data_IF_962363337505
#
_entry.id   IF_962363337505
#
_cell.length_a   1.000
_cell.length_b   1.000
_cell.length_c   1.000
_cell.angle_alpha   90.00
_cell.angle_beta   90.00
_cell.angle_gamma   90.00
#
_symmetry.space_group_name_H-M   'P 1'
#
loop_
_entity.id
_entity.type
_entity.pdbx_description
1 polymer ?
#
# COMPACT_ATOMS: atom_id res chain seq x y z
N UNK A 1 16.00 -6.59 9.76
CA UNK A 1 15.86 -8.02 9.24
C UNK A 1 15.45 -7.28 7.02
N UNK A 2 16.51 -6.37 7.10
CA UNK A 2 16.30 -5.97 5.53
C UNK A 2 16.24 -6.87 4.24
N UNK A 3 17.32 -7.92 4.71
CA UNK A 3 17.28 -8.89 3.36
C UNK A 3 16.17 -9.38 2.83
N UNK A 4 15.67 -9.77 3.12
CA UNK A 4 14.24 -10.39 2.31
C UNK A 4 13.47 -9.19 1.54
N UNK A 5 13.47 -8.25 1.73
CA UNK A 5 12.38 -7.13 0.85
C UNK A 5 13.25 -6.72 -0.14
N UNK A 6 14.80 -6.55 -0.07
CA UNK A 6 15.72 -5.41 -1.06
C UNK A 6 15.82 -6.09 -2.16
N UNK A 7 15.44 -7.66 -2.42
CA UNK A 7 14.96 -8.72 -3.63
C UNK A 7 13.73 -8.25 -4.27
N UNK A 8 12.78 -8.38 -3.74
CA UNK A 8 11.34 -7.97 -4.52
C UNK A 8 11.53 -6.57 -5.56
N UNK A 9 10.76 -7.26 -6.56
CA UNK A 9 10.58 -6.34 -7.77
C UNK A 9 9.36 -5.12 -7.21
N UNK A 10 9.55 -4.08 -6.88
CA UNK A 10 8.50 -3.58 -6.49
C UNK A 10 7.82 -2.41 -7.25
N UNK A 11 6.23 -2.38 -7.24
CA UNK A 11 5.70 -2.36 -8.52
C UNK A 11 5.16 -0.20 -7.91
N UNK A 12 5.36 0.57 -8.21
CA UNK A 12 4.60 2.08 -7.64
C UNK A 12 3.62 2.24 -8.03
N UNK A 13 2.40 2.42 -7.12
CA UNK A 13 1.02 2.25 -7.36
C UNK A 13 0.80 3.99 -6.75
N UNK A 14 1.70 4.37 -8.73
CA UNK A 14 0.98 6.07 -8.72
C UNK A 14 1.04 6.05 -10.35
N UNK A 15 0.15 7.07 -10.75
CA UNK A 15 0.39 7.29 -12.34
C UNK A 15 1.46 8.59 -12.62
N UNK A 16 2.17 9.51 -11.75
CA UNK A 16 3.33 10.36 -10.87
C UNK A 16 4.13 10.34 -12.14
N UNK A 17 4.98 10.48 -12.89
CA UNK A 17 5.78 10.06 -13.71
C UNK A 17 7.50 10.46 -13.03
N UNK A 18 7.06 11.35 -11.58
CA UNK A 18 8.38 11.42 -11.05
C UNK A 18 8.82 10.59 -10.34
N UNK A 19 10.04 10.20 -10.54
CA UNK A 19 10.88 9.03 -9.79
C UNK A 19 11.09 9.30 -8.02
N UNK A 20 10.29 10.60 -7.62
CA UNK A 20 10.93 10.69 -6.52
C UNK A 20 9.33 11.25 -5.59
N UNK A 21 8.47 11.07 -6.66
CA UNK A 21 7.17 11.03 -5.96
C UNK A 21 6.46 10.01 -4.98
N UNK A 22 6.18 10.35 -3.58
CA UNK A 22 5.77 9.98 -2.73
C UNK A 22 4.71 8.77 -2.79
N UNK A 23 4.51 7.57 -3.08
CA UNK A 23 3.58 6.54 -2.90
C UNK A 23 3.70 5.21 -2.17
N UNK A 24 2.45 4.30 -2.71
CA UNK A 24 2.68 2.68 -1.81
C UNK A 24 3.45 1.97 -3.15
N UNK A 25 4.23 1.21 -2.80
CA UNK A 25 5.15 0.15 -3.60
C UNK A 25 4.52 -1.36 -2.81
N UNK A 26 4.10 -1.85 -4.19
CA UNK A 26 4.03 -3.33 -4.14
C UNK A 26 4.49 -4.16 -4.54
N UNK A 27 4.82 -4.93 -3.92
CA UNK A 27 5.87 -6.40 -4.16
C UNK A 27 4.71 -7.65 -4.05
N UNK A 28 4.98 -8.76 -4.91
CA UNK A 28 5.04 -10.18 -4.84
C UNK A 28 5.97 -10.94 -3.88
N UNK A 29 5.77 -11.75 -2.69
CA UNK A 29 6.21 -12.49 -2.07
C UNK A 29 6.54 -13.79 -2.19
N UNK A 30 7.55 -14.35 -1.51
CA UNK A 30 7.49 -16.03 -1.30
C UNK A 30 5.90 -16.72 -1.38
N UNK A 31 5.33 -17.64 -2.00
CA UNK A 31 4.17 -18.16 -1.84
C UNK A 31 2.75 -17.21 -2.43
N UNK A 32 1.90 -17.18 -1.79
CA UNK A 32 1.20 -16.27 -1.41
C UNK A 32 0.89 -15.13 -1.28
N UNK A 33 1.91 -14.38 -0.75
CA UNK A 33 2.43 -13.11 -0.12
C UNK A 33 2.41 -12.02 -1.03
N UNK A 34 1.61 -11.31 -0.44
CA UNK A 34 1.85 -9.57 -1.06
C UNK A 34 2.91 -8.50 -0.07
N UNK A 35 2.93 -7.90 -0.49
CA UNK A 35 4.08 -6.64 0.21
C UNK A 35 3.67 -5.50 0.04
N UNK A 36 3.50 -4.50 1.06
CA UNK A 36 3.42 -3.46 0.89
C UNK A 36 4.12 -2.13 1.93
N UNK A 37 4.67 -0.96 1.08
CA UNK A 37 5.29 -0.44 1.73
C UNK A 37 4.72 1.11 1.32
N UNK A 38 5.42 2.49 2.03
CA UNK A 38 5.18 3.65 1.72
C UNK A 38 6.97 3.55 0.94
N UNK A 39 6.96 4.28 -0.07
CA UNK A 39 8.24 5.10 -0.74
C UNK A 39 9.56 5.56 0.24
N UNK A 40 9.24 6.13 0.64
CA UNK A 40 9.62 7.03 1.60
C UNK A 40 9.72 6.79 3.48
N UNK A 41 8.80 5.43 3.18
CA UNK A 41 9.44 4.38 4.52
C UNK A 41 9.77 3.02 4.25
N UNK A 42 10.79 2.38 3.49
CA UNK A 42 10.70 1.58 2.91
C UNK A 42 11.05 -0.10 3.67
N UNK A 43 11.47 0.25 5.41
CA UNK A 43 11.49 -0.69 6.07
C UNK A 43 10.40 -1.40 6.90
N UNK A 44 9.32 0.24 6.75
CA UNK A 44 8.26 -0.53 7.23
C UNK A 44 6.80 -1.37 6.50
N UNK A 45 6.86 -2.55 6.28
CA UNK A 45 6.49 -3.66 5.40
C UNK A 45 5.04 -4.55 5.66
N UNK A 46 4.17 -4.17 5.36
CA UNK A 46 2.90 -4.66 5.42
C UNK A 46 2.68 -6.12 4.67
N UNK A 47 2.66 -6.85 5.57
CA UNK A 47 2.52 -8.73 4.77
C UNK A 47 1.11 -8.87 4.75
N UNK A 48 0.30 -9.31 3.26
CA UNK A 48 -0.88 -10.08 3.25
C UNK A 48 -0.65 -10.96 2.49
N UNK A 49 -1.73 -11.52 2.15
CA UNK A 49 -1.78 -12.82 1.06
C UNK A 49 -2.67 -12.50 0.24
N UNK A 50 -2.22 -13.09 -1.01
CA UNK A 50 -3.00 -12.68 -2.58
C UNK A 50 -4.52 -12.61 -2.11
N UNK A 51 -5.05 -13.73 -1.23
CA UNK A 51 -7.02 -13.28 -1.54
C UNK A 51 -6.84 -12.09 -0.56
N UNK A 52 -6.15 -11.98 0.64
CA UNK A 52 -7.15 -10.40 1.06
C UNK A 52 -6.58 -9.33 0.25
N UNK A 53 -5.42 -9.31 -0.07
CA UNK A 53 -5.16 -8.19 -1.30
C UNK A 53 -6.17 -8.27 -2.42
N UNK A 54 -6.76 -9.08 -3.10
CA UNK A 54 -7.80 -9.25 -3.76
C UNK A 54 -9.19 -8.77 -3.28
N UNK A 55 -9.06 -8.90 -2.09
CA UNK A 55 -10.33 -8.47 -1.69
C UNK A 55 -10.84 -7.07 -1.08
N UNK A 56 -9.01 -6.92 -0.51
CA UNK A 56 -8.88 -5.45 -0.49
C UNK A 56 -9.04 -4.35 -1.77
N UNK A 57 -8.96 -4.45 -2.69
CA UNK A 57 -8.68 -3.70 -4.25
C UNK A 57 -9.59 -3.96 -4.50
N UNK A 58 -11.09 -4.79 -4.46
CA UNK A 58 -12.28 -4.83 -4.70
C UNK A 58 -12.91 -3.90 -3.93
N UNK A 59 -12.73 -4.10 -2.52
CA UNK A 59 -13.32 -2.85 -1.41
C UNK A 59 -13.38 -1.43 -1.48
N UNK A 60 -11.68 -1.08 -1.95
CA UNK A 60 -11.22 -0.19 -2.78
C UNK A 60 -12.20 0.33 -4.14
N UNK A 61 -12.21 -0.35 -4.72
CA UNK A 61 -12.83 -0.03 -6.74
C UNK A 61 -14.59 -0.22 -5.80
N UNK A 62 -15.02 -0.29 -4.75
CA UNK A 62 -16.88 -0.21 -4.67
C UNK A 62 -16.82 1.01 -3.22
N UNK A 63 -15.72 1.73 -2.92
CA UNK A 63 -15.56 2.73 -2.35
C UNK A 63 -16.04 2.58 -1.18
N UNK A 64 -15.33 1.61 -0.22
CA UNK A 64 -16.04 0.64 0.64
C UNK A 64 -15.10 1.66 2.11
N UNK A 65 -13.83 2.45 1.63
CA UNK A 65 -12.80 3.12 2.39
C UNK A 65 -13.21 4.69 1.93
N UNK A 66 -13.98 5.34 1.69
CA UNK A 66 -13.97 6.75 0.77
C UNK A 66 -14.26 7.76 2.43
N UNK A 67 -14.68 6.95 3.32
CA UNK A 67 -15.27 7.91 4.29
C UNK A 67 -13.67 7.85 5.53
N UNK A 68 -13.21 7.18 5.17
CA UNK A 68 -11.88 6.94 5.71
C UNK A 68 -11.20 8.32 5.49
N UNK A 69 -11.15 9.43 4.57
CA UNK A 69 -10.84 10.65 3.85
C UNK A 69 -11.23 11.84 4.98
N UNK A 70 -12.36 11.82 5.44
CA UNK A 70 -13.44 12.95 5.79
C UNK A 70 -12.40 13.25 6.79
N UNK A 71 -11.97 14.47 7.40
CA UNK A 71 -11.63 14.89 8.78
C UNK A 71 -12.93 14.96 9.60
N UNK A 72 -12.49 14.50 11.08
CA UNK A 72 -13.91 14.46 11.68
C UNK A 72 -14.24 15.93 11.95
N UNK A 73 -15.39 16.24 12.28
CA UNK A 73 -15.94 17.54 12.05
C UNK A 73 -15.45 18.26 13.41
N UNK A 74 -14.56 19.71 13.07
CA UNK A 74 -13.90 20.47 13.65
C UNK A 74 -15.17 20.50 15.03
N UNK A 75 -14.32 19.94 16.06
CA UNK A 75 -15.00 20.03 17.43
C UNK A 75 -14.98 21.78 17.63
N UNK A 76 -16.44 22.48 17.50
CA UNK A 76 -16.75 24.01 17.82
C UNK A 76 -16.35 24.11 19.21
N UNK A 77 -15.61 25.08 19.58
CA UNK A 77 -14.53 25.98 20.39
C UNK A 77 -16.11 25.61 21.62
#
# INVERSE_FOLDING_TARGET
>A
MSGAWDRLTWVRATDDPDPEAECIEIAEGEGDLVHLRQSDDPENVVTTTQAKWHAFVLGVRNNEFDHFVEEPPRADP
#
